data_IF_770520505041
#
_entry.id   IF_770520505041
#
_cell.length_a   1.000
_cell.length_b   1.000
_cell.length_c   1.000
_cell.angle_alpha   90.00
_cell.angle_beta   90.00
_cell.angle_gamma   90.00
#
_symmetry.space_group_name_H-M   'P 1'
#
loop_
_entity.id
_entity.type
_entity.pdbx_description
1 polymer ?
#
# COMPACT_ATOMS: atom_id res chain seq x y z
N UNK A 1 10.48 -27.87 -3.24
CA UNK A 1 9.39 -28.28 -2.31
C UNK A 1 9.50 -27.46 -0.96
N UNK A 2 8.20 -26.37 -1.47
CA UNK A 2 8.18 -25.48 -0.26
C UNK A 2 9.28 -25.70 1.20
N UNK A 3 8.45 -26.83 1.40
CA UNK A 3 8.78 -27.35 3.25
C UNK A 3 10.18 -27.38 2.85
N UNK A 4 11.23 -27.69 2.02
CA UNK A 4 12.50 -27.68 2.37
C UNK A 4 12.85 -26.07 2.71
N UNK A 5 12.25 -25.36 2.64
CA UNK A 5 12.79 -24.03 2.51
C UNK A 5 12.40 -23.26 3.80
N UNK A 6 11.70 -23.22 4.77
CA UNK A 6 11.35 -23.04 6.00
C UNK A 6 11.75 -24.35 6.84
N UNK A 7 11.97 -23.79 7.79
CA UNK A 7 11.74 -24.38 9.39
C UNK A 7 10.67 -24.12 10.29
N UNK A 8 9.87 -23.21 10.02
CA UNK A 8 8.53 -23.06 10.36
C UNK A 8 7.35 -22.42 9.90
N UNK A 9 6.45 -22.98 9.28
CA UNK A 9 5.45 -22.09 8.37
C UNK A 9 4.27 -21.87 9.29
N UNK A 10 3.81 -20.95 9.46
CA UNK A 10 2.28 -20.73 10.77
C UNK A 10 1.15 -20.81 9.08
N UNK A 11 0.42 -22.10 8.93
CA UNK A 11 -0.66 -22.64 8.30
C UNK A 11 -1.96 -21.30 8.33
N UNK A 12 -2.44 -20.80 9.35
CA UNK A 12 -3.22 -20.04 9.72
C UNK A 12 -2.64 -18.44 9.29
N UNK A 13 -3.44 -17.82 8.16
CA UNK A 13 -2.63 -16.65 7.91
C UNK A 13 -3.21 -15.60 9.45
N UNK A 14 -2.17 -14.29 9.67
CA UNK A 14 -2.04 -13.66 10.18
C UNK A 14 -2.75 -12.26 9.99
N UNK A 15 -3.24 -12.26 8.22
CA UNK A 15 -4.22 -11.26 7.79
C UNK A 15 -4.32 -11.40 6.36
N UNK A 16 -5.43 -10.97 6.10
CA UNK A 16 -5.99 -10.94 4.92
C UNK A 16 -5.09 -9.80 4.05
N UNK A 17 -5.12 -10.16 2.86
CA UNK A 17 -4.86 -8.83 1.62
C UNK A 17 -5.98 -8.79 0.75
N UNK A 18 -5.91 -7.93 0.01
CA UNK A 18 -7.32 -7.24 -1.12
C UNK A 18 -7.35 -8.80 -1.74
N UNK A 19 -6.36 -9.69 -2.79
CA UNK A 19 -6.62 -10.90 -3.37
C UNK A 19 -5.49 -11.97 -2.66
N UNK A 20 -5.72 -11.99 -1.57
CA UNK A 20 -4.55 -13.55 -0.86
C UNK A 20 -4.74 -12.95 0.75
N UNK A 21 -3.62 -13.72 0.98
CA UNK A 21 -3.59 -14.12 2.51
C UNK A 21 -1.88 -13.43 3.16
N UNK A 22 -1.70 -13.22 4.20
CA UNK A 22 -0.51 -13.57 4.80
C UNK A 22 0.01 -14.04 5.80
N UNK A 23 1.17 -14.71 5.70
CA UNK A 23 1.69 -15.97 6.62
C UNK A 23 2.68 -15.64 7.43
N UNK A 24 3.01 -16.24 8.72
CA UNK A 24 4.66 -15.60 9.49
C UNK A 24 5.57 -17.28 8.89
N UNK A 25 6.39 -17.22 8.77
CA UNK A 25 7.53 -17.86 8.43
C UNK A 25 8.31 -17.90 9.10
N UNK A 26 9.55 -18.92 9.15
CA UNK A 26 10.64 -18.42 9.78
C UNK A 26 11.82 -19.55 8.47
N UNK A 27 12.66 -19.31 8.24
CA UNK A 27 13.53 -19.74 6.95
C UNK A 27 14.78 -20.65 8.38
N UNK A 28 15.26 -21.74 7.19
CA UNK A 28 16.09 -22.55 8.05
C UNK A 28 17.25 -22.37 8.39
N UNK A 29 17.68 -20.85 7.79
CA UNK A 29 18.74 -19.87 8.26
C UNK A 29 18.49 -18.77 9.52
N UNK A 30 17.07 -18.67 10.11
CA UNK A 30 16.44 -18.63 11.37
C UNK A 30 15.95 -16.75 10.69
N UNK A 31 16.03 -16.66 9.70
CA UNK A 31 15.14 -15.44 9.27
C UNK A 31 13.23 -15.36 9.10
N UNK A 32 12.89 -14.60 10.03
CA UNK A 32 11.89 -14.40 10.17
C UNK A 32 10.85 -13.60 8.79
N UNK A 33 9.89 -13.98 8.30
CA UNK A 33 9.18 -13.54 6.84
C UNK A 33 7.71 -13.16 7.24
N UNK A 34 7.36 -12.32 6.45
CA UNK A 34 6.14 -12.19 5.91
C UNK A 34 5.51 -13.13 4.33
N UNK A 35 4.59 -13.99 4.37
CA UNK A 35 4.60 -14.36 2.69
C UNK A 35 2.99 -14.06 2.12
N UNK A 36 2.97 -13.34 1.78
CA UNK A 36 1.80 -13.10 1.29
C UNK A 36 1.78 -13.94 0.10
N UNK A 37 0.35 -14.13 0.04
CA UNK A 37 0.14 -15.67 -1.45
C UNK A 37 -1.50 -14.97 -1.61
N UNK A 38 -1.31 -15.08 -3.26
CA UNK A 38 -2.96 -14.92 -3.44
C UNK A 38 -3.70 -16.02 -3.33
N UNK A 39 -5.17 -15.96 -3.96
CA UNK A 39 -5.70 -16.53 -3.62
C UNK A 39 -5.38 -18.03 -4.93
N UNK A 40 -6.08 -18.97 -5.02
CA UNK A 40 -5.71 -19.73 -6.38
C UNK A 40 -6.72 -19.15 -7.12
N UNK A 41 -5.91 -18.89 -8.36
CA UNK A 41 -7.07 -18.66 -9.74
C UNK A 41 -6.99 -17.19 -10.00
N UNK A 42 -7.33 -16.44 -8.51
CA UNK A 42 -7.51 -14.86 -8.92
C UNK A 42 -7.30 -14.18 -10.41
N UNK A 43 -5.70 -14.53 -10.84
CA UNK A 43 -5.19 -13.42 -11.49
C UNK A 43 -5.81 -14.12 -12.98
N UNK A 44 -6.82 -15.49 -12.78
CA UNK A 44 -7.26 -15.90 -14.10
C UNK A 44 -8.34 -15.41 -14.47
N UNK A 45 -9.24 -14.86 -13.50
CA UNK A 45 -10.59 -14.68 -13.73
C UNK A 45 -11.02 -13.34 -13.86
N UNK A 46 -9.83 -12.29 -13.33
CA UNK A 46 -9.86 -11.15 -13.45
C UNK A 46 -10.53 -10.64 -14.66
N UNK A 47 -9.89 -10.84 -16.02
CA UNK A 47 -10.98 -10.49 -17.16
C UNK A 47 -12.49 -10.74 -17.35
N UNK A 48 -12.62 -12.48 -17.28
CA UNK A 48 -13.77 -12.76 -17.01
C UNK A 48 -14.80 -11.92 -15.68
N UNK A 49 -14.01 -11.65 -14.77
CA UNK A 49 -15.02 -11.36 -13.58
C UNK A 49 -15.58 -9.69 -14.05
N UNK A 50 -14.71 -8.87 -14.96
CA UNK A 50 -14.42 -7.02 -15.31
C UNK A 50 -15.89 -7.50 -16.19
N UNK A 51 -15.81 -8.79 -17.27
CA UNK A 51 -16.67 -8.79 -18.28
C UNK A 51 -17.76 -9.45 -18.02
N UNK A 52 -17.69 -9.80 -16.73
CA UNK A 52 -19.39 -10.23 -15.95
C UNK A 52 -19.66 -8.94 -15.28
N UNK A 53 -19.19 -8.05 -14.98
CA UNK A 53 -19.75 -7.09 -14.10
C UNK A 53 -19.90 -5.85 -15.53
N UNK A 54 -19.47 -5.94 -16.59
CA UNK A 54 -19.77 -4.62 -17.70
C UNK A 54 -21.04 -5.22 -17.69
N UNK A 55 -20.85 -6.67 -17.60
CA UNK A 55 -22.23 -7.10 -18.68
C UNK A 55 -23.78 -6.75 -18.02
N UNK A 56 -23.44 -7.19 -16.58
CA UNK A 56 -24.55 -6.75 -15.46
C UNK A 56 -24.95 -5.14 -15.42
N UNK A 57 -23.93 -4.52 -15.63
CA UNK A 57 -24.24 -3.18 -15.80
C UNK A 57 -24.90 -2.44 -16.83
N UNK A 58 -24.66 -2.93 -17.72
CA UNK A 58 -25.39 -3.28 -19.65
C UNK A 58 -26.39 -3.43 -19.03
N UNK A 59 -27.01 -4.32 -18.49
CA UNK A 59 -28.15 -5.16 -18.38
C UNK A 59 -29.42 -4.02 -17.95
N UNK A 60 -28.94 -4.09 -16.70
CA UNK A 60 -29.09 -3.23 -15.21
C UNK A 60 -29.69 -1.66 -15.99
N UNK A 61 -29.14 -1.57 -17.05
CA UNK A 61 -29.80 0.03 -18.01
C UNK A 61 -29.39 0.95 -16.90
N UNK A 62 -28.26 1.03 -15.80
CA UNK A 62 -27.40 2.00 -15.17
C UNK A 62 -27.11 2.94 -15.69
N UNK A 63 -26.43 2.45 -17.03
CA UNK A 63 -24.96 3.19 -17.83
C UNK A 63 -25.81 3.76 -18.84
N UNK A 64 -25.74 5.06 -19.05
CA UNK A 64 -26.46 5.71 -20.38
C UNK A 64 -26.25 5.03 -21.35
N UNK A 65 -26.95 4.77 -22.39
CA UNK A 65 -26.26 4.45 -23.29
C UNK A 65 -25.10 4.83 -24.72
N UNK A 66 -25.25 6.12 -24.36
CA UNK A 66 -23.80 6.87 -25.17
C UNK A 66 -22.82 6.64 -24.43
N UNK A 67 -22.78 6.33 -22.96
CA UNK A 67 -21.42 6.04 -22.55
C UNK A 67 -20.82 4.71 -23.14
N UNK A 68 -19.70 4.87 -23.74
CA UNK A 68 -18.33 3.76 -23.86
C UNK A 68 -17.55 3.88 -22.61
N UNK A 69 -17.81 2.72 -22.38
CA UNK A 69 -17.27 2.19 -21.29
C UNK A 69 -15.73 0.98 -21.19
N UNK A 70 -15.56 1.22 -22.55
CA UNK A 70 -15.16 0.00 -23.29
C UNK A 70 -13.38 0.39 -22.35
N UNK A 71 -13.17 1.42 -22.52
CA UNK A 71 -11.75 1.84 -22.55
C UNK A 71 -11.35 1.71 -20.37
N UNK A 72 -13.21 1.83 -20.04
CA UNK A 72 -12.72 2.04 -18.38
C UNK A 72 -12.66 0.57 -18.31
N UNK A 73 -13.08 -0.37 -18.80
CA UNK A 73 -12.85 -1.75 -18.41
C UNK A 73 -11.26 -2.28 -19.01
N UNK A 74 -11.31 -1.67 -19.54
CA UNK A 74 -9.89 -2.29 -20.10
C UNK A 74 -8.58 -1.72 -19.59
N UNK A 75 -8.54 -0.54 -18.82
CA UNK A 75 -8.25 0.16 -17.79
C UNK A 75 -8.44 -0.58 -16.07
N UNK A 76 -9.40 -1.05 -15.89
CA UNK A 76 -9.60 -1.80 -14.88
C UNK A 76 -9.08 -2.84 -14.90
N UNK A 77 -9.10 -3.67 -16.06
CA UNK A 77 -8.41 -5.27 -16.16
C UNK A 77 -6.78 -5.05 -16.07
N UNK A 78 -6.25 -3.89 -16.56
CA UNK A 78 -4.76 -3.62 -16.85
C UNK A 78 -4.37 -3.36 -15.20
N UNK A 79 -5.38 -2.25 -14.66
CA UNK A 79 -4.95 -2.30 -12.68
C UNK A 79 -4.84 -3.49 -12.12
N UNK A 80 -6.09 -4.46 -12.31
CA UNK A 80 -6.27 -5.18 -11.42
C UNK A 80 -5.17 -6.56 -11.87
N UNK A 81 -4.85 -6.68 -12.84
CA UNK A 81 -3.72 -7.51 -13.47
C UNK A 81 -2.41 -6.99 -13.02
N UNK A 82 -1.95 -5.57 -12.97
CA UNK A 82 -0.80 -5.05 -12.42
C UNK A 82 -1.33 -5.27 -10.89
N UNK A 83 -2.17 -5.10 -9.71
CA UNK A 83 -2.06 -5.42 -8.47
C UNK A 83 -2.21 -6.93 -8.25
N UNK A 84 -2.07 -7.56 -9.00
CA UNK A 84 -1.96 -8.90 -9.23
C UNK A 84 -0.37 -9.75 -9.45
N UNK A 85 0.43 -9.01 -9.68
CA UNK A 85 1.45 -8.89 -9.87
C UNK A 85 2.51 -8.90 -8.69
N UNK A 86 2.74 -9.86 -7.95
CA UNK A 86 3.61 -9.72 -6.26
C UNK A 86 4.90 -9.16 -6.87
N UNK A 87 5.55 -9.40 -7.84
CA UNK A 87 6.86 -9.02 -8.26
C UNK A 87 6.81 -7.68 -8.93
N UNK A 88 5.89 -7.26 -8.99
CA UNK A 88 5.88 -5.72 -9.17
C UNK A 88 5.73 -5.06 -8.31
N UNK A 89 5.10 -5.90 -6.62
CA UNK A 89 4.75 -5.07 -5.58
C UNK A 89 6.67 -5.15 -4.80
N UNK A 90 7.25 -6.34 -5.23
CA UNK A 90 8.86 -6.30 -4.44
C UNK A 90 9.75 -5.16 -4.77
N UNK A 91 9.52 -5.03 -6.34
CA UNK A 91 9.99 -3.97 -7.48
C UNK A 91 9.86 -2.85 -6.42
N UNK A 92 8.24 -2.46 -6.64
CA UNK A 92 8.45 -1.17 -5.71
C UNK A 92 8.50 -1.01 -4.76
N UNK A 93 8.74 -1.78 -3.93
CA UNK A 93 9.24 -2.34 -2.08
C UNK A 93 10.58 -1.73 -1.88
N UNK A 94 11.32 -2.47 -2.74
CA UNK A 94 12.65 -2.16 -3.07
C UNK A 94 13.08 -0.72 -3.54
N UNK A 95 12.45 -0.13 -4.74
CA UNK A 95 12.20 1.01 -5.19
C UNK A 95 11.84 2.25 -4.21
N UNK A 96 10.98 1.70 -3.61
CA UNK A 96 11.03 2.92 -2.33
C UNK A 96 11.68 2.40 -1.21
N UNK A 97 12.04 1.49 -0.74
CA UNK A 97 13.52 1.37 0.40
C UNK A 97 14.55 2.21 0.14
N UNK A 98 14.55 2.31 -1.18
CA UNK A 98 16.04 3.24 -1.52
C UNK A 98 15.72 4.98 -1.68
N UNK A 99 14.79 5.20 -2.01
CA UNK A 99 14.14 6.60 -1.86
C UNK A 99 13.65 7.43 -0.58
N UNK A 100 14.03 6.23 0.85
CA UNK A 100 13.44 6.40 2.24
C UNK A 100 14.59 5.61 2.89
N UNK A 101 15.54 5.76 2.37
CA UNK A 101 16.77 5.33 3.03
C UNK A 101 17.15 6.09 4.24
N UNK A 102 17.30 6.99 3.69
CA UNK A 102 17.70 8.38 4.43
C UNK A 102 16.79 8.45 5.66
N UNK A 103 15.28 8.17 5.47
CA UNK A 103 14.51 8.96 6.30
C UNK A 103 14.38 8.15 7.64
N UNK A 104 14.52 8.67 8.52
CA UNK A 104 14.54 8.00 10.06
C UNK A 104 12.85 7.35 10.47
N UNK A 105 12.24 8.03 9.95
CA UNK A 105 10.56 8.03 10.07
C UNK A 105 9.78 6.81 9.62
N UNK A 106 10.38 6.05 9.18
CA UNK A 106 10.34 4.92 8.01
C UNK A 106 10.87 3.88 8.05
N UNK A 107 9.99 2.94 8.10
CA UNK A 107 11.10 1.33 8.14
C UNK A 107 10.07 0.58 6.96
N UNK A 108 10.99 -0.22 5.83
CA UNK A 108 10.17 -1.07 5.46
C UNK A 108 10.86 -2.47 5.42
N UNK A 109 10.04 -3.89 5.08
CA UNK A 109 10.12 -4.78 5.23
C UNK A 109 11.51 -5.19 3.78
N UNK A 110 11.97 -5.84 3.85
CA UNK A 110 12.92 -6.27 2.62
C UNK A 110 12.45 -7.30 1.90
N UNK A 111 12.34 -6.99 0.71
CA UNK A 111 11.50 -8.57 -0.44
C UNK A 111 12.84 -9.13 -0.66
N UNK A 112 12.14 -10.61 -0.92
CA UNK A 112 13.12 -11.80 -0.70
C UNK A 112 12.99 -12.38 -1.95
N UNK A 113 14.17 -11.78 -3.13
CA UNK A 113 13.89 -12.24 -4.11
C UNK A 113 14.04 -13.84 -5.01
N UNK A 114 14.69 -14.67 -3.99
CA UNK A 114 14.96 -16.01 -4.16
C UNK A 114 13.53 -16.74 -3.82
N UNK A 115 12.34 -16.01 -3.26
CA UNK A 115 11.42 -16.76 -2.56
C UNK A 115 9.89 -15.77 -3.21
N UNK A 116 10.16 -15.12 -3.71
CA UNK A 116 9.05 -13.96 -4.65
C UNK A 116 9.22 -14.76 -5.87
N UNK A 117 7.72 -14.70 -6.17
CA UNK A 117 6.93 -14.90 -7.33
C UNK A 117 5.91 -14.09 -7.57
N UNK A 118 5.22 -14.15 -9.16
CA UNK A 118 4.21 -13.28 -9.26
C UNK A 118 3.33 -13.69 -8.75
N UNK A 119 2.78 -14.55 -7.97
CA UNK A 119 1.58 -14.94 -6.62
C UNK A 119 2.00 -15.35 -5.09
N UNK A 120 3.53 -15.24 -4.99
CA UNK A 120 4.15 -15.23 -3.99
C UNK A 120 4.70 -13.61 -3.41
N UNK A 121 5.17 -13.11 -2.25
CA UNK A 121 5.77 -11.94 -2.22
C UNK A 121 6.20 -12.09 -0.53
N UNK A 122 7.76 -12.68 -0.80
CA UNK A 122 8.63 -12.93 0.54
C UNK A 122 8.98 -11.59 0.50
N UNK A 123 8.97 -11.61 1.90
CA UNK A 123 9.39 -10.49 2.84
C UNK A 123 10.23 -10.46 4.04
N UNK A 124 11.22 -9.33 4.65
CA UNK A 124 11.34 -9.77 6.21
C UNK A 124 10.49 -9.41 6.77
N UNK A 125 10.37 -10.03 7.97
CA UNK A 125 9.43 -9.71 9.38
C UNK A 125 9.53 -8.21 10.06
N UNK A 126 8.84 -7.34 9.79
CA UNK A 126 8.51 -6.35 10.91
C UNK A 126 7.92 -6.17 11.41
N UNK A 127 8.20 -5.86 12.82
CA UNK A 127 7.44 -5.13 13.97
C UNK A 127 6.71 -4.42 13.96
N UNK A 128 5.18 -3.90 14.44
CA UNK A 128 4.97 -2.62 14.99
C UNK A 128 2.86 -3.25 14.69
N UNK A 129 2.33 -2.06 15.76
CA UNK A 129 1.13 -2.50 15.75
C UNK A 129 0.21 -1.53 14.61
N UNK A 130 -0.99 -1.51 14.78
CA UNK A 130 -1.79 -1.23 13.75
C UNK A 130 -1.34 0.83 14.09
N UNK A 131 -1.52 1.58 12.85
CA UNK A 131 -1.66 3.20 13.14
C UNK A 131 -2.66 3.46 13.73
N UNK A 132 -4.02 3.04 13.31
CA UNK A 132 -5.43 2.88 14.09
C UNK A 132 -5.91 2.78 16.03
N UNK A 133 -4.46 2.16 16.09
CA UNK A 133 -4.65 1.18 17.56
C UNK A 133 -4.07 2.69 18.51
N UNK A 134 -2.98 4.02 17.65
CA UNK A 134 -2.91 5.06 18.49
C UNK A 134 -3.99 6.37 18.70
N UNK A 135 -4.94 5.81 18.06
CA UNK A 135 -5.87 6.58 18.63
C UNK A 135 -6.16 7.51 20.03
N UNK A 136 -6.29 6.40 21.17
CA UNK A 136 -5.91 6.75 22.33
C UNK A 136 -4.79 7.51 23.20
N UNK A 137 -3.89 7.19 21.90
CA UNK A 137 -2.16 7.59 22.26
C UNK A 137 -2.18 9.33 22.77
N UNK A 138 -1.00 9.27 23.34
CA UNK A 138 -0.96 11.22 23.69
C UNK A 138 -0.72 11.77 22.32
N UNK A 139 -1.46 13.06 22.62
CA UNK A 139 -1.81 13.89 21.70
C UNK A 139 -0.36 14.29 20.38
N UNK A 140 0.79 13.99 21.07
CA UNK A 140 1.92 14.75 20.71
C UNK A 140 2.86 13.31 19.60
N UNK A 141 2.37 12.14 20.07
CA UNK A 141 2.49 11.12 19.62
C UNK A 141 1.65 10.84 18.10
N UNK A 142 -0.09 11.12 18.44
CA UNK A 142 -0.52 10.92 17.35
C UNK A 142 -0.03 12.23 15.85
N UNK A 143 0.21 13.27 16.73
CA UNK A 143 0.57 14.63 15.54
C UNK A 143 1.81 14.21 14.43
N UNK A 144 2.72 13.84 15.78
CA UNK A 144 4.04 12.87 14.54
C UNK A 144 3.53 12.30 13.71
N UNK A 145 3.06 10.94 14.01
CA UNK A 145 2.88 9.97 13.43
C UNK A 145 1.79 10.57 11.62
N UNK A 146 0.78 11.52 11.89
CA UNK A 146 0.12 11.97 11.07
C UNK A 146 0.89 12.94 10.62
N UNK A 147 2.19 13.49 10.66
CA UNK A 147 2.63 14.71 10.19
C UNK A 147 3.46 14.04 9.19
N UNK A 148 4.34 12.89 9.63
CA UNK A 148 5.26 11.60 8.83
C UNK A 148 4.49 11.19 7.82
N UNK A 149 3.22 10.98 7.69
CA UNK A 149 2.04 10.43 6.68
C UNK A 149 2.22 11.47 5.94
N UNK A 150 2.00 12.52 6.28
CA UNK A 150 1.47 13.68 5.17
C UNK A 150 3.01 14.28 4.23
N UNK A 151 3.68 14.08 5.33
CA UNK A 151 4.93 14.59 4.42
C UNK A 151 5.75 12.76 3.53
N UNK A 152 5.20 11.44 3.82
CA UNK A 152 5.53 10.81 3.09
C UNK A 152 4.48 11.22 1.66
N UNK A 153 3.52 11.31 1.52
CA UNK A 153 2.89 11.69 0.38
C UNK A 153 3.13 12.87 -0.36
N UNK A 154 3.73 13.91 0.28
CA UNK A 154 3.88 15.09 -0.38
C UNK A 154 5.69 14.78 -1.32
N UNK A 155 6.18 13.92 -0.42
CA UNK A 155 7.22 13.15 -0.78
C UNK A 155 6.92 12.60 -2.18
N UNK A 156 5.93 11.87 -2.34
CA UNK A 156 5.62 10.75 -3.05
C UNK A 156 5.61 11.54 -4.42
N UNK A 157 4.65 12.66 -4.32
CA UNK A 157 3.45 13.70 -5.19
C UNK A 157 5.36 14.77 -5.88
N UNK A 158 5.70 15.18 -5.31
CA UNK A 158 7.17 15.81 -5.72
C UNK A 158 8.32 15.42 -5.61
N UNK A 159 8.51 14.24 -5.03
CA UNK A 159 10.01 13.70 -4.71
C UNK A 159 10.76 12.46 -5.95
N UNK A 160 9.43 12.08 -5.79
CA UNK A 160 9.83 10.32 -5.90
C UNK A 160 9.25 10.20 -7.37
N UNK A 161 8.24 11.14 -7.62
CA UNK A 161 7.75 10.89 -9.26
C UNK A 161 6.58 9.64 -9.42
N UNK A 162 6.71 9.01 -8.18
CA UNK A 162 5.50 7.98 -8.02
C UNK A 162 5.27 7.70 -6.81
N UNK A 163 3.56 7.12 -6.59
CA UNK A 163 2.39 7.32 -5.62
C UNK A 163 2.03 6.14 -5.03
N UNK A 164 1.72 5.49 -3.89
CA UNK A 164 0.79 4.73 -3.16
C UNK A 164 -0.74 5.30 -3.38
N UNK A 165 -1.31 4.60 -4.77
CA UNK A 165 -2.93 4.96 -4.59
C UNK A 165 -3.68 4.12 -3.69
N UNK A 166 -2.95 3.42 -2.76
CA UNK A 166 -4.00 2.60 -2.16
C UNK A 166 -3.96 3.77 -0.43
N UNK A 167 -4.75 4.27 -0.32
CA UNK A 167 -4.20 4.98 1.57
C UNK A 167 -4.86 4.81 2.76
N UNK A 168 -4.95 3.12 2.54
CA UNK A 168 -6.10 2.53 3.33
C UNK A 168 -4.38 2.21 4.64
N UNK A 169 -4.84 2.93 6.02
CA UNK A 169 -4.57 2.76 7.02
C UNK A 169 -3.69 1.63 7.65
N UNK A 170 -4.26 0.24 6.78
CA UNK A 170 -3.75 -1.14 7.55
C UNK A 170 -2.85 -1.55 6.75
N UNK A 171 -2.21 -0.22 6.04
CA UNK A 171 -0.84 -0.63 5.45
C UNK A 171 -0.05 -0.29 6.44
N UNK A 172 -0.43 0.92 7.02
CA UNK A 172 0.76 1.44 7.67
C UNK A 172 0.65 0.92 9.47
N UNK A 173 1.94 0.38 10.38
CA UNK A 173 2.02 0.15 11.46
C UNK A 173 2.78 1.12 12.19
N UNK A 174 2.59 1.23 13.55
CA UNK A 174 3.73 1.69 14.27
C UNK A 174 4.17 0.75 15.06
N UNK A 175 6.35 1.05 14.73
CA UNK A 175 6.69 0.08 15.88
C UNK A 175 7.30 1.18 17.15
N UNK A 176 6.46 0.87 18.07
CA UNK A 176 7.05 1.36 19.67
C UNK A 176 8.23 0.98 20.12
N UNK A 177 8.80 0.50 19.89
CA UNK A 177 10.33 0.32 20.06
C UNK A 177 10.98 1.43 19.48
N UNK A 178 11.11 1.25 18.34
CA UNK A 178 11.89 2.32 17.32
C UNK A 178 11.38 3.59 16.89
N UNK A 179 10.45 4.23 17.61
CA UNK A 179 9.06 5.34 17.22
C UNK A 179 8.92 5.68 15.28
N UNK A 180 9.18 4.48 15.29
CA UNK A 180 9.19 4.71 13.26
C UNK A 180 7.74 4.04 12.77
N UNK A 181 7.24 4.58 11.48
CA UNK A 181 6.50 4.06 10.70
C UNK A 181 6.74 2.92 9.83
N UNK A 182 6.10 1.69 9.69
CA UNK A 182 6.29 0.62 8.96
C UNK A 182 5.16 0.90 7.94
N UNK A 183 5.92 0.74 7.06
CA UNK A 183 4.69 0.94 5.29
C UNK A 183 4.93 -0.73 4.64
N UNK A 184 3.85 -1.01 4.50
CA UNK A 184 4.02 -2.77 3.92
C UNK A 184 3.02 -2.99 2.83
N UNK A 185 3.19 -1.84 2.34
CA UNK A 185 2.29 -2.55 0.88
C UNK A 185 2.49 -1.39 -0.19
N UNK A 186 2.93 -2.20 -1.18
CA UNK A 186 3.53 -1.32 -2.57
C UNK A 186 3.01 -2.03 -3.96
N UNK A 187 1.64 -2.63 -3.78
CA UNK A 187 0.77 -3.21 -4.43
C UNK A 187 0.53 -2.09 -5.81
N UNK A 188 -0.17 -0.78 -5.24
CA UNK A 188 -1.18 -0.29 -5.75
C UNK A 188 -0.07 1.56 -6.46
N UNK A 189 1.20 0.68 -6.70
CA UNK A 189 1.89 2.29 -6.59
C UNK A 189 1.58 2.60 -8.41
N UNK A 190 1.30 3.88 -8.42
CA UNK A 190 1.43 4.28 -9.83
C UNK A 190 2.79 5.95 -9.73
N UNK A 191 3.01 5.92 -11.24
CA UNK A 191 4.08 6.77 -11.35
C UNK A 191 2.90 8.16 -11.71
N UNK A 192 4.23 9.56 -11.39
CA UNK A 192 3.64 10.65 -11.24
C UNK A 192 4.21 11.17 -12.41
N UNK A 193 3.71 11.85 -13.44
CA UNK A 193 3.69 12.59 -14.48
C UNK A 193 4.73 13.69 -13.84
N UNK A 194 6.08 14.21 -14.49
CA UNK A 194 6.81 15.32 -13.76
C UNK A 194 5.81 16.55 -14.06
N UNK A 195 4.81 16.47 -15.23
CA UNK A 195 4.42 17.84 -15.40
C UNK A 195 3.15 18.19 -14.40
N UNK A 196 3.02 17.21 -13.74
CA UNK A 196 1.62 17.70 -13.19
C UNK A 196 2.33 17.56 -11.29
N UNK A 197 3.54 16.99 -11.13
CA UNK A 197 4.39 17.42 -10.24
C UNK A 197 4.72 19.18 -10.18
N UNK A 198 5.45 19.86 -11.37
CA UNK A 198 5.60 20.67 -11.96
C UNK A 198 4.32 22.09 -11.71
N UNK A 199 3.01 21.44 -11.85
CA UNK A 199 1.62 22.39 -11.53
C UNK A 199 1.53 22.44 -10.23
N UNK A 200 2.01 21.86 -9.35
CA UNK A 200 1.86 22.17 -7.72
C UNK A 200 3.07 22.51 -6.98
N UNK A 201 3.94 23.20 -7.58
CA UNK A 201 5.50 23.30 -6.51
C UNK A 201 4.62 24.66 -5.24
N UNK A 202 4.12 23.90 -4.61
CA UNK A 202 4.00 24.92 -3.50
C UNK A 202 5.39 25.09 -2.85
N UNK A 203 5.76 26.29 -2.08
CA UNK A 203 6.83 26.69 -1.66
C UNK A 203 6.54 25.68 -0.50
N UNK A 204 7.51 24.91 -0.27
CA UNK A 204 7.43 23.81 1.18
C UNK A 204 7.32 23.60 2.44
N UNK A 205 7.40 25.46 2.48
CA UNK A 205 6.64 25.36 4.32
C UNK A 205 5.22 25.83 4.22
N UNK A 206 4.43 26.10 2.83
CA UNK A 206 3.11 26.07 2.53
C UNK A 206 1.97 25.54 3.49
N UNK A 207 2.20 24.16 3.29
CA UNK A 207 1.41 22.84 2.95
C UNK A 207 1.36 22.10 4.52
N UNK A 208 2.38 22.41 5.14
CA UNK A 208 2.59 22.21 6.59
C UNK A 208 1.28 23.06 7.00
N UNK A 209 1.82 24.40 6.95
CA UNK A 209 0.85 25.48 7.55
C UNK A 209 -0.62 25.15 7.12
N UNK A 210 -0.68 25.15 5.99
CA UNK A 210 -2.02 25.25 5.48
C UNK A 210 -2.63 24.25 5.63
N UNK A 211 -2.45 22.86 6.45
CA UNK A 211 -2.79 21.74 7.26
C UNK A 211 -3.05 21.87 8.11
N UNK A 212 -2.20 22.45 9.06
CA UNK A 212 -2.50 22.92 10.18
C UNK A 212 -3.72 23.63 10.95
N UNK A 213 -3.73 24.86 9.40
CA UNK A 213 -4.72 25.70 10.15
C UNK A 213 -6.12 25.79 9.67
N UNK A 214 -6.25 24.27 8.70
CA UNK A 214 -7.48 24.37 8.09
C UNK A 214 -8.70 23.23 9.01
N UNK A 215 -7.54 22.41 10.02
CA UNK A 215 -8.67 21.61 11.04
C UNK A 215 -8.27 22.03 12.28
N UNK A 216 -9.53 22.11 12.64
CA UNK A 216 -9.18 22.78 14.34
C UNK A 216 -9.02 21.81 15.51
N UNK A 217 -8.57 20.23 14.72
CA UNK A 217 -8.09 18.96 15.45
C UNK A 217 -6.52 18.66 15.57
N UNK A 218 -5.62 19.37 15.13
CA UNK A 218 -4.15 19.14 13.91
C UNK A 218 -4.34 17.89 13.32
N UNK A 219 -2.84 17.95 12.75
CA UNK A 219 -2.14 16.34 11.40
C UNK A 219 -2.95 15.18 11.91
N UNK A 220 -3.49 14.97 12.95
CA UNK A 220 -4.45 13.14 13.15
C UNK A 220 -5.64 13.57 12.79
N UNK A 221 -6.47 14.79 13.30
CA UNK A 221 -7.65 14.50 12.99
C UNK A 221 -7.94 14.83 11.42
N UNK A 222 -6.99 15.72 10.82
CA UNK A 222 -6.84 15.72 9.14
C UNK A 222 -6.76 14.80 8.73
N UNK A 223 -5.97 13.23 9.15
CA UNK A 223 -5.70 12.26 8.52
C UNK A 223 -7.02 11.00 8.98
N UNK A 224 -7.73 11.32 9.86
CA UNK A 224 -8.86 10.94 10.32
C UNK A 224 -10.16 11.53 9.22
N UNK A 225 -10.24 12.18 9.20
CA UNK A 225 -11.35 13.33 8.08
C UNK A 225 -10.49 13.12 6.14
N UNK A 226 -9.94 12.07 6.24
CA UNK A 226 -9.22 12.08 4.82
C UNK A 226 -10.44 11.26 4.30
N UNK A 227 -10.69 12.34 3.18
CA UNK A 227 -12.09 11.62 2.64
C UNK A 227 -11.86 10.24 1.26
N UNK A 228 -10.66 9.37 1.53
CA UNK A 228 -10.64 8.05 1.25
C UNK A 228 -10.61 7.37 1.66
N UNK A 229 -11.90 7.26 2.74
CA UNK A 229 -12.22 6.08 3.10
C UNK A 229 -13.16 5.58 2.35
N UNK A 230 -12.85 4.26 1.52
CA UNK A 230 -13.51 3.67 0.47
C UNK A 230 -13.46 2.52 1.57
#
# INVERSE_FOLDING_TARGET
DWRTQFQRFDMAPIAAASIGQVHRARTRDGQELAIKLQYPGVRRSIDSDVDNVATLLRVSGLLPRSLDVAPLLEEAKRQLHEEADYRREADNLQRFGSLLADANDFVLPQAVDALTRSDILAMSWVEGVAVESLADAPQALRDRVAAALIDLVLRELFQFGAMQTDPNLANYRYDPKTGRIVLLDFGAVQPIAPELAADFQPRPLAITGLAAHHYRGGPWEALREWPFRL
#
